data_IF_495588832901
#
_entry.id   IF_495588832901
#
_cell.length_a   1.000
_cell.length_b   1.000
_cell.length_c   1.000
_cell.angle_alpha   90.00
_cell.angle_beta   90.00
_cell.angle_gamma   90.00
#
_symmetry.space_group_name_H-M   'P 1'
#
loop_
_entity.id
_entity.type
_entity.pdbx_description
1 polymer ?
#
# COMPACT_ATOMS: atom_id res chain seq x y z
N UNK A 1 -9.05 -15.37 17.00
CA UNK A 1 -9.52 -13.72 17.72
C UNK A 1 -10.64 -13.35 16.69
N UNK A 2 -12.02 -12.07 17.10
CA UNK A 2 -12.78 -11.86 17.14
C UNK A 2 -12.30 -10.68 16.24
N UNK A 3 -12.94 -10.24 15.34
CA UNK A 3 -12.90 -8.54 15.16
C UNK A 3 -13.27 -7.38 15.87
N UNK A 4 -13.76 -7.61 16.59
CA UNK A 4 -14.59 -6.59 17.50
C UNK A 4 -13.20 -6.21 18.59
N UNK A 5 -12.81 -7.01 18.49
CA UNK A 5 -11.28 -6.97 19.70
C UNK A 5 -10.49 -5.81 19.27
N UNK A 6 -10.75 -6.12 17.76
CA UNK A 6 -9.79 -4.81 17.00
C UNK A 6 -10.44 -3.48 16.94
N UNK A 7 -11.13 -2.52 17.65
CA UNK A 7 -11.84 -1.97 17.71
C UNK A 7 -11.47 -0.84 19.08
N UNK A 8 -10.99 0.19 18.49
CA UNK A 8 -10.61 1.91 19.40
C UNK A 8 -11.55 2.80 18.55
N UNK A 9 -11.58 3.91 19.25
CA UNK A 9 -12.14 5.14 18.95
C UNK A 9 -11.82 6.21 18.49
N UNK A 10 -11.33 6.63 17.06
CA UNK A 10 -9.99 7.28 16.36
C UNK A 10 -11.17 8.62 16.03
N UNK A 11 -10.53 9.91 16.78
CA UNK A 11 -11.57 11.19 16.12
C UNK A 11 -11.02 11.24 14.88
N UNK A 12 -11.88 11.68 13.92
CA UNK A 12 -11.72 11.88 12.97
C UNK A 12 -10.81 12.79 12.20
N UNK A 13 -10.37 14.03 12.88
CA UNK A 13 -9.29 15.28 13.05
C UNK A 13 -7.90 14.52 13.04
N UNK A 14 -7.86 13.21 13.45
CA UNK A 14 -6.59 12.64 13.39
C UNK A 14 -5.86 12.35 11.89
N UNK A 15 -7.24 12.23 11.22
CA UNK A 15 -6.89 11.43 10.03
C UNK A 15 -6.20 12.13 9.06
N UNK A 16 -4.89 12.79 8.47
CA UNK A 16 -4.66 13.13 7.91
C UNK A 16 -4.67 13.39 6.58
N UNK A 17 -5.29 15.15 6.29
CA UNK A 17 -5.51 15.44 4.41
C UNK A 17 -4.50 15.18 3.84
N UNK A 18 -3.15 16.01 4.45
CA UNK A 18 -2.00 16.24 3.75
C UNK A 18 -0.78 15.95 4.38
N UNK A 19 0.37 15.73 3.73
CA UNK A 19 1.97 14.82 4.10
C UNK A 19 2.47 16.02 4.86
N UNK A 20 3.09 15.49 5.70
CA UNK A 20 4.13 16.43 6.84
C UNK A 20 4.90 17.12 5.22
N UNK A 21 5.66 18.58 5.73
CA UNK A 21 6.26 19.43 4.86
C UNK A 21 7.66 18.69 4.02
N UNK A 22 8.43 17.41 4.82
CA UNK A 22 9.52 17.07 4.60
C UNK A 22 9.22 15.70 4.69
N UNK A 23 8.99 14.69 4.30
CA UNK A 23 9.30 13.47 4.53
C UNK A 23 9.38 12.72 5.74
N UNK A 24 10.44 13.18 6.15
CA UNK A 24 10.88 12.36 7.58
C UNK A 24 10.77 13.41 8.60
N UNK A 25 9.97 14.69 8.74
CA UNK A 25 9.52 15.40 9.54
C UNK A 25 8.19 14.86 10.41
N UNK A 26 8.06 13.54 9.68
CA UNK A 26 6.75 12.72 9.92
C UNK A 26 7.31 12.39 11.67
N UNK A 27 6.49 12.34 12.52
CA UNK A 27 6.62 11.62 13.91
C UNK A 27 6.36 10.66 13.64
N UNK A 28 7.30 9.61 14.85
CA UNK A 28 7.36 8.17 14.84
C UNK A 28 7.03 7.80 16.10
N UNK A 29 6.68 6.91 16.49
CA UNK A 29 6.52 6.18 17.48
C UNK A 29 7.32 4.74 17.25
N UNK A 30 8.01 4.67 18.11
CA UNK A 30 8.68 3.37 18.27
C UNK A 30 8.54 2.77 19.51
N UNK A 31 7.92 1.12 19.18
CA UNK A 31 7.50 0.16 20.04
C UNK A 31 8.09 -1.11 20.02
N UNK A 32 8.90 -1.38 21.09
CA UNK A 32 9.65 -2.30 21.88
C UNK A 32 9.51 -3.42 22.17
N UNK A 33 9.25 -4.35 21.19
CA UNK A 33 8.26 -5.92 21.78
C UNK A 33 9.16 -6.82 23.26
N UNK A 34 10.47 -6.26 23.04
CA UNK A 34 10.46 -7.25 24.09
C UNK A 34 10.91 -6.48 25.29
N UNK A 35 10.56 -5.33 25.23
CA UNK A 35 10.71 -4.53 26.89
C UNK A 35 9.11 -3.84 27.10
N UNK A 36 8.29 -3.58 26.12
CA UNK A 36 7.40 -3.36 26.20
C UNK A 36 7.07 -1.41 26.19
N UNK A 37 8.62 -1.21 25.82
CA UNK A 37 9.01 0.41 25.83
C UNK A 37 7.87 0.94 24.51
N UNK A 38 7.29 2.27 25.11
CA UNK A 38 6.85 2.99 23.71
C UNK A 38 7.56 4.46 23.95
N UNK A 39 8.36 4.78 22.79
CA UNK A 39 8.83 5.89 22.44
C UNK A 39 8.30 7.02 21.61
N UNK A 40 8.41 8.79 21.97
CA UNK A 40 7.71 9.49 20.84
C UNK A 40 9.34 9.87 19.84
N UNK A 41 9.25 9.95 18.67
CA UNK A 41 10.28 10.42 17.57
C UNK A 41 9.66 11.03 16.98
N UNK A 42 10.88 11.48 15.98
CA UNK A 42 11.01 12.07 14.33
C UNK A 42 11.23 10.89 13.55
N UNK A 43 10.80 10.67 12.19
CA UNK A 43 10.82 9.97 11.40
C UNK A 43 12.42 9.57 11.23
N UNK A 44 12.97 10.70 10.92
CA UNK A 44 14.91 10.85 10.76
C UNK A 44 15.68 10.38 11.63
N UNK A 45 15.10 9.87 12.87
CA UNK A 45 15.75 9.22 14.44
C UNK A 45 15.46 7.68 13.39
N UNK A 46 15.41 7.72 12.46
CA UNK A 46 15.21 5.93 12.63
C UNK A 46 16.62 5.64 12.27
N UNK A 47 17.87 6.15 12.04
CA UNK A 47 18.73 5.91 11.92
C UNK A 47 19.71 5.49 13.32
N UNK A 48 19.04 5.95 14.24
CA UNK A 48 19.42 5.35 15.80
C UNK A 48 19.09 3.98 16.04
N UNK A 49 18.24 3.13 15.15
CA UNK A 49 17.75 2.21 15.68
C UNK A 49 18.26 1.38 14.94
N UNK A 50 19.16 1.12 13.63
CA UNK A 50 19.59 0.44 13.22
C UNK A 50 21.22 0.48 12.69
N UNK A 51 21.89 -0.16 12.72
CA UNK A 51 23.15 -0.43 12.46
C UNK A 51 23.92 -0.92 11.01
N UNK A 52 25.10 -1.29 10.63
CA UNK A 52 25.93 -1.84 9.52
C UNK A 52 25.33 -3.09 9.24
N UNK A 53 24.99 -3.53 8.07
CA UNK A 53 24.60 -4.81 7.72
C UNK A 53 23.19 -5.02 7.95
N UNK A 54 22.59 -4.02 8.50
CA UNK A 54 20.93 -4.13 8.56
C UNK A 54 20.40 -4.04 7.42
N UNK A 55 18.96 -4.60 7.24
CA UNK A 55 18.69 -4.78 5.56
C UNK A 55 16.98 -4.04 5.64
N UNK A 56 16.78 -2.78 5.30
CA UNK A 56 15.41 -2.62 4.81
C UNK A 56 15.06 -3.14 3.65
N UNK A 57 13.97 -3.80 3.47
CA UNK A 57 13.41 -4.48 2.46
C UNK A 57 12.53 -3.06 2.20
N UNK A 58 12.32 -2.46 1.17
CA UNK A 58 10.72 -1.69 0.77
C UNK A 58 10.58 -2.47 -0.72
N UNK A 59 9.44 -1.99 -0.88
CA UNK A 59 8.25 -2.03 -2.63
C UNK A 59 8.47 -0.98 -3.19
N UNK A 60 8.83 -1.49 -4.36
CA UNK A 60 9.46 -0.58 -5.17
C UNK A 60 8.15 -0.34 -6.26
N UNK A 61 6.64 -1.02 -5.73
CA UNK A 61 5.80 -0.36 -6.67
C UNK A 61 5.49 0.99 -7.42
N UNK A 62 5.20 1.31 -8.39
CA UNK A 62 5.01 2.80 -8.63
C UNK A 62 2.90 2.67 -8.99
N UNK A 63 2.76 4.10 -8.47
CA UNK A 63 1.03 4.59 -8.44
C UNK A 63 1.35 4.88 -9.72
N UNK A 64 -0.13 4.64 -10.29
CA UNK A 64 -0.54 5.08 -11.60
C UNK A 64 -2.00 6.36 -11.55
N UNK A 65 -2.12 6.81 -12.25
CA UNK A 65 -3.65 7.91 -12.56
C UNK A 65 -4.75 6.69 -12.62
N UNK A 66 -4.66 6.12 -11.76
CA UNK A 66 -6.01 5.47 -11.61
C UNK A 66 -7.62 5.80 -11.87
N UNK A 67 -7.67 7.33 -11.02
CA UNK A 67 -9.04 8.07 -11.09
C UNK A 67 -9.56 8.63 -12.48
N UNK A 68 -10.61 8.02 -13.10
CA UNK A 68 -10.76 8.93 -14.25
C UNK A 68 -12.26 8.89 -14.19
N UNK A 69 -12.53 10.61 -14.42
CA UNK A 69 -14.30 11.05 -14.93
C UNK A 69 -14.42 10.87 -16.38
N UNK A 70 -15.58 10.61 -16.45
CA UNK A 70 -15.90 10.76 -17.67
C UNK A 70 -17.68 10.63 -18.23
N UNK A 71 -17.82 10.70 -19.17
CA UNK A 71 -19.32 10.37 -19.33
C UNK A 71 -19.93 9.16 -19.99
N UNK A 72 -20.94 8.79 -19.83
CA UNK A 72 -21.98 8.07 -20.44
C UNK A 72 -22.29 7.89 -21.85
N UNK A 73 -22.12 7.66 -22.89
CA UNK A 73 -22.73 7.63 -24.59
C UNK A 73 -24.05 7.57 -24.06
N UNK A 74 -25.14 8.14 -25.16
CA UNK A 74 -26.24 8.58 -24.90
C UNK A 74 -26.94 9.40 -23.99
N UNK A 75 -26.35 9.81 -23.05
CA UNK A 75 -27.06 10.30 -21.28
C UNK A 75 -26.16 11.50 -21.06
N UNK A 76 -24.97 11.37 -21.62
CA UNK A 76 -24.29 12.36 -20.57
C UNK A 76 -23.80 12.21 -19.54
N UNK A 77 -24.38 11.01 -18.87
CA UNK A 77 -24.19 10.94 -17.53
C UNK A 77 -23.01 10.92 -16.74
N UNK A 78 -22.25 11.94 -15.97
CA UNK A 78 -21.25 11.84 -15.19
C UNK A 78 -20.68 10.36 -14.78
N UNK A 79 -19.28 10.11 -14.66
CA UNK A 79 -18.78 8.74 -14.46
C UNK A 79 -17.75 8.72 -13.73
N UNK A 80 -17.35 7.61 -12.85
CA UNK A 80 -15.88 7.99 -11.84
C UNK A 80 -15.86 6.37 -12.55
N UNK A 81 -14.74 6.63 -13.15
CA UNK A 81 -13.97 4.83 -13.16
C UNK A 81 -12.47 4.54 -12.98
N UNK A 82 -12.68 3.82 -11.67
CA UNK A 82 -11.19 3.47 -11.42
C UNK A 82 -10.18 2.15 -11.94
N UNK A 83 -9.75 2.50 -12.14
CA UNK A 83 -8.57 1.08 -12.78
C UNK A 83 -8.50 0.57 -11.67
N UNK A 84 -8.18 -1.23 -11.57
CA UNK A 84 -7.63 -1.34 -10.67
C UNK A 84 -6.37 -2.61 -11.41
N UNK A 85 -6.07 -2.49 -12.29
CA UNK A 85 -5.52 -3.79 -13.18
C UNK A 85 -5.97 -3.71 -14.70
N UNK A 86 -4.52 -4.07 -15.08
CA UNK A 86 -4.51 -4.21 -16.89
C UNK A 86 -4.82 -6.16 -16.65
N UNK A 87 -5.67 -6.60 -17.25
CA UNK A 87 -6.28 -7.86 -17.50
C UNK A 87 -5.48 -8.45 -18.73
N UNK A 88 -5.52 -7.73 -19.82
CA UNK A 88 -4.87 -8.29 -21.21
C UNK A 88 -4.47 -7.32 -21.87
N UNK A 89 -2.95 -6.80 -22.10
CA UNK A 89 -2.26 -5.82 -22.54
C UNK A 89 -2.62 -5.77 -24.13
N UNK A 90 -3.06 -6.76 -25.11
CA UNK A 90 -3.10 -6.48 -26.31
C UNK A 90 -4.23 -6.12 -26.59
N UNK A 91 -5.48 -6.27 -25.84
CA UNK A 91 -6.86 -6.42 -26.05
C UNK A 91 -7.49 -4.84 -25.26
N UNK A 92 -6.51 -4.32 -24.60
CA UNK A 92 -6.71 -3.32 -23.75
C UNK A 92 -7.64 -3.28 -22.62
N UNK A 93 -7.80 -4.54 -21.92
CA UNK A 93 -9.03 -4.95 -21.12
C UNK A 93 -8.57 -4.97 -19.92
N UNK A 94 -9.09 -4.01 -19.12
CA UNK A 94 -8.66 -3.62 -17.70
C UNK A 94 -10.15 -4.04 -16.61
N UNK A 95 -9.63 -4.57 -15.49
CA UNK A 95 -10.43 -4.47 -14.14
C UNK A 95 -11.11 -3.51 -13.50
N UNK A 96 -11.90 -3.05 -13.64
CA UNK A 96 -12.29 -1.37 -13.00
C UNK A 96 -13.36 -2.09 -11.93
N UNK A 97 -13.58 -0.72 -11.04
CA UNK A 97 -14.45 -0.01 -10.49
C UNK A 97 -15.21 0.94 -10.74
N UNK A 98 -16.53 1.04 -11.04
CA UNK A 98 -17.43 2.25 -11.40
C UNK A 98 -18.20 2.60 -10.91
N UNK A 99 -18.42 3.95 -10.84
CA UNK A 99 -19.83 5.13 -10.22
C UNK A 99 -20.39 6.06 -11.17
N UNK A 100 -21.82 5.89 -11.21
CA UNK A 100 -22.75 4.92 -10.31
C UNK A 100 -22.74 3.59 -11.05
N UNK A 101 -22.73 2.55 -10.39
CA UNK A 101 -22.65 1.32 -10.95
C UNK A 101 -24.08 0.86 -11.42
N UNK A 102 -24.99 1.30 -10.83
CA UNK A 102 -26.23 0.80 -11.65
C UNK A 102 -26.67 1.26 -12.96
N UNK A 103 -25.91 2.37 -13.20
CA UNK A 103 -26.13 3.18 -14.64
C UNK A 103 -25.07 2.33 -15.95
N UNK A 104 -24.18 2.01 -15.26
CA UNK A 104 -23.21 1.38 -16.30
C UNK A 104 -23.28 -0.39 -16.41
N UNK A 105 -23.88 -0.41 -17.28
CA UNK A 105 -24.23 -1.70 -17.81
C UNK A 105 -23.20 -2.35 -18.93
N UNK A 106 -22.99 -4.32 -19.63
CA UNK A 106 -22.16 -4.71 -20.46
C UNK A 106 -23.11 -3.55 -21.67
N UNK A 107 -21.73 -3.63 -22.55
CA UNK A 107 -22.14 -2.75 -24.00
C UNK A 107 -22.32 -1.72 -23.76
N UNK A 108 -22.37 -0.68 -22.69
CA UNK A 108 -22.31 0.36 -22.51
C UNK A 108 -21.07 1.32 -23.09
N UNK A 109 -20.56 2.17 -23.72
CA UNK A 109 -19.70 3.29 -23.98
C UNK A 109 -18.73 4.27 -23.17
N UNK A 110 -18.00 4.23 -22.46
CA UNK A 110 -17.78 5.61 -21.80
C UNK A 110 -16.36 6.16 -22.07
N UNK A 111 -16.68 7.55 -22.16
CA UNK A 111 -15.60 8.71 -23.04
C UNK A 111 -15.25 9.74 -22.26
N UNK A 112 -14.04 9.68 -22.01
CA UNK A 112 -13.29 10.74 -21.23
C UNK A 112 -12.21 11.24 -22.27
N UNK A 113 -11.95 12.63 -21.84
CA UNK A 113 -11.68 14.10 -21.93
C UNK A 113 -12.63 15.10 -22.74
N UNK A 114 -12.10 15.80 -22.68
CA UNK A 114 -13.05 16.93 -23.19
C UNK A 114 -13.69 16.90 -24.79
N UNK A 115 -12.71 16.20 -25.86
CA UNK A 115 -12.94 16.07 -26.88
C UNK A 115 -13.15 14.36 -26.92
N UNK A 116 -13.64 13.58 -26.23
CA UNK A 116 -13.12 12.12 -26.46
C UNK A 116 -12.05 11.29 -26.96
N UNK A 117 -11.12 11.80 -26.02
CA UNK A 117 -9.65 11.53 -26.31
C UNK A 117 -9.89 9.69 -26.32
N UNK A 118 -10.41 9.10 -25.24
CA UNK A 118 -10.26 8.02 -24.89
C UNK A 118 -11.75 7.69 -24.71
N UNK A 119 -11.99 6.00 -25.04
CA UNK A 119 -13.34 5.73 -25.43
C UNK A 119 -13.10 3.99 -24.68
N UNK A 120 -14.05 3.52 -24.00
CA UNK A 120 -13.80 2.64 -23.20
C UNK A 120 -15.52 1.55 -23.51
N UNK A 121 -15.41 0.40 -23.65
CA UNK A 121 -16.64 -0.70 -23.70
C UNK A 121 -16.72 -1.20 -22.53
N UNK A 122 -17.73 -1.41 -21.85
CA UNK A 122 -18.32 -2.49 -20.83
C UNK A 122 -18.50 -3.78 -20.94
N UNK A 123 -17.76 -4.55 -20.99
CA UNK A 123 -17.51 -5.96 -21.27
C UNK A 123 -18.30 -6.82 -20.66
N UNK A 124 -17.88 -6.81 -19.44
CA UNK A 124 -18.28 -7.76 -18.51
C UNK A 124 -19.09 -7.03 -16.96
N UNK A 125 -19.66 -7.38 -16.47
CA UNK A 125 -19.82 -7.61 -14.56
C UNK A 125 -19.14 -8.20 -13.80
N UNK A 126 -17.79 -7.72 -13.17
CA UNK A 126 -17.39 -8.94 -12.26
C UNK A 126 -18.01 -9.07 -10.81
N UNK A 127 -18.22 -7.71 -10.35
CA UNK A 127 -18.75 -7.33 -9.02
C UNK A 127 -19.97 -6.30 -9.04
N UNK A 128 -20.57 -6.21 -7.86
CA UNK A 128 -21.85 -5.22 -7.60
C UNK A 128 -21.52 -3.49 -8.44
N UNK A 129 -19.97 -3.20 -8.27
CA UNK A 129 -19.51 -2.08 -8.70
C UNK A 129 -18.38 -2.26 -9.32
N UNK A 130 -17.72 -3.68 -9.57
CA UNK A 130 -16.71 -4.37 -10.96
C UNK A 130 -17.19 -4.16 -12.11
N UNK A 131 -16.34 -4.20 -13.04
CA UNK A 131 -17.03 -4.01 -14.35
C UNK A 131 -14.92 -4.45 -15.03
N UNK A 132 -15.19 -5.57 -16.05
CA UNK A 132 -14.19 -5.37 -17.25
C UNK A 132 -14.71 -4.55 -18.67
N UNK A 133 -13.74 -3.48 -18.62
CA UNK A 133 -13.76 -2.50 -19.95
C UNK A 133 -12.72 -3.08 -20.66
N UNK A 134 -12.74 -2.58 -21.60
CA UNK A 134 -12.25 -2.58 -23.17
C UNK A 134 -11.93 -1.37 -23.82
N UNK A 135 -10.61 -0.86 -23.58
CA UNK A 135 -10.18 0.48 -24.22
C UNK A 135 -10.49 0.61 -25.85
N UNK A 136 -10.98 1.41 -26.30
CA UNK A 136 -11.16 1.32 -27.95
C UNK A 136 -9.87 2.43 -28.48
N UNK A 137 -8.65 1.68 -28.49
CA UNK A 137 -7.38 2.22 -29.09
C UNK A 137 -6.56 1.81 -29.74
N UNK A 138 -6.27 2.32 -30.66
CA UNK A 138 -5.57 2.03 -32.17
C UNK A 138 -3.75 2.48 -32.42
N UNK A 139 -3.44 3.27 -31.08
CA UNK A 139 -1.93 3.88 -31.44
C UNK A 139 -1.50 2.68 -30.23
N UNK A 140 0.03 3.20 -30.57
CA UNK A 140 1.12 2.31 -29.59
C UNK A 140 0.57 2.31 -28.25
N UNK A 141 1.59 1.52 -26.90
CA UNK A 141 1.25 1.40 -25.53
C UNK A 141 1.79 2.43 -25.41
N UNK A 142 2.81 3.13 -25.57
CA UNK A 142 3.32 4.27 -25.17
C UNK A 142 2.30 5.84 -25.34
N UNK A 143 1.70 5.97 -26.10
CA UNK A 143 0.59 7.10 -26.25
C UNK A 143 -0.71 6.68 -25.78
N UNK A 144 -1.01 5.39 -25.38
CA UNK A 144 -2.07 4.70 -24.66
C UNK A 144 -1.64 5.45 -23.02
N UNK A 145 -0.14 5.41 -22.76
CA UNK A 145 -0.09 5.38 -21.43
C UNK A 145 -0.03 6.75 -20.84
N UNK A 146 0.20 7.49 -22.18
CA UNK A 146 0.59 9.04 -22.09
C UNK A 146 -0.90 9.47 -21.47
N UNK A 147 -1.98 9.39 -22.68
CA UNK A 147 -3.61 9.37 -22.48
C UNK A 147 -3.59 9.28 -20.89
N UNK A 148 -3.46 7.65 -20.54
CA UNK A 148 -3.94 7.52 -18.94
C UNK A 148 -3.51 8.60 -18.17
N UNK A 149 -2.06 9.13 -18.50
CA UNK A 149 -1.45 9.74 -17.57
C UNK A 149 -1.92 11.50 -17.32
N UNK A 150 -2.57 11.56 -18.73
CA UNK A 150 -3.16 12.81 -18.94
C UNK A 150 -4.29 13.21 -18.20
N UNK A 151 -5.49 11.91 -18.65
CA UNK A 151 -6.92 11.85 -18.17
C UNK A 151 -6.83 11.66 -17.07
N UNK A 152 -5.77 10.63 -15.87
CA UNK A 152 -6.37 10.13 -15.29
C UNK A 152 -5.48 11.44 -14.16
N UNK A 153 -6.20 10.66 -12.62
CA UNK A 153 -6.08 11.46 -11.49
C UNK A 153 -5.27 10.90 -10.58
N UNK A 154 -4.41 10.98 -9.56
CA UNK A 154 -3.71 10.32 -8.36
C UNK A 154 -5.02 9.65 -7.82
N UNK A 155 -4.21 8.50 -7.62
CA UNK A 155 -6.10 7.76 -6.64
C UNK A 155 -5.88 7.65 -5.12
N UNK A 156 -5.57 8.93 -4.39
CA UNK A 156 -5.82 9.47 -3.16
C UNK A 156 -7.13 8.28 -2.72
N UNK A 157 -7.04 7.95 -1.34
CA UNK A 157 -8.32 7.00 -0.84
C UNK A 157 -8.96 7.71 -0.42
N UNK A 158 -10.18 7.65 -0.40
CA UNK A 158 -11.68 8.34 -0.12
C UNK A 158 -11.58 8.71 1.24
N UNK A 159 -10.57 8.54 2.50
CA UNK A 159 -10.49 9.39 3.65
C UNK A 159 -10.10 10.13 3.46
N UNK A 160 -9.35 10.87 2.37
CA UNK A 160 -8.46 12.16 2.30
C UNK A 160 -9.90 12.90 1.40
N UNK A 161 -10.25 13.67 2.00
CA UNK A 161 -11.51 14.26 1.69
C UNK A 161 -11.52 15.67 0.84
N UNK A 162 -10.22 15.79 0.10
CA UNK A 162 -9.95 16.67 -1.05
C UNK A 162 -9.66 16.14 -2.38
N UNK A 163 -9.88 17.00 -3.45
CA UNK A 163 -9.31 16.62 -4.67
C UNK A 163 -8.10 16.66 -4.72
N UNK A 164 -7.20 15.40 -5.16
CA UNK A 164 -5.36 15.44 -5.67
C UNK A 164 -5.14 17.03 -5.93
N UNK A 165 -4.05 17.62 -5.66
CA UNK A 165 -3.65 18.51 -6.23
C UNK A 165 -2.22 17.74 -7.17
N UNK A 166 -1.15 18.89 -7.58
CA UNK A 166 -0.17 18.83 -8.33
C UNK A 166 0.93 18.19 -7.40
N UNK A 167 0.81 18.86 -6.33
CA UNK A 167 1.65 17.75 -5.16
C UNK A 167 1.83 16.75 -4.96
N UNK A 168 0.49 15.85 -5.23
CA UNK A 168 -0.01 14.54 -4.40
C UNK A 168 0.26 13.70 -5.57
N UNK A 169 0.89 14.03 -6.75
CA UNK A 169 1.29 13.20 -8.26
C UNK A 169 3.26 12.64 -7.62
N UNK A 170 3.72 13.26 -6.67
CA UNK A 170 4.90 13.31 -6.69
C UNK A 170 4.50 12.92 -4.88
N UNK A 171 4.09 13.17 -4.13
CA UNK A 171 4.32 12.98 -2.57
C UNK A 171 3.25 11.71 -2.22
N UNK A 172 2.15 11.08 -2.73
CA UNK A 172 1.89 9.92 -3.00
C UNK A 172 2.64 8.70 -3.77
N UNK A 173 4.46 8.40 -3.83
CA UNK A 173 4.99 8.08 -4.15
C UNK A 173 5.60 8.06 -3.93
N UNK A 174 6.58 6.82 -3.28
CA UNK A 174 7.95 6.76 -2.96
C UNK A 174 9.05 7.45 -3.55
N UNK A 175 9.88 7.70 -3.29
CA UNK A 175 11.45 7.81 -3.46
C UNK A 175 12.20 6.84 -4.79
N UNK A 176 11.90 5.71 -4.58
CA UNK A 176 12.32 4.10 -4.77
C UNK A 176 11.18 3.47 -5.44
N UNK A 177 9.85 4.30 -5.85
CA UNK A 177 9.18 3.68 -6.89
C UNK A 177 9.48 3.69 -8.54
N UNK A 178 9.21 2.31 -8.72
CA UNK A 178 9.78 1.77 -10.14
C UNK A 178 8.82 1.04 -11.04
N UNK A 179 8.30 0.04 -10.62
CA UNK A 179 7.12 -0.73 -11.28
C UNK A 179 5.68 -0.53 -11.08
N UNK A 180 5.10 0.22 -12.51
CA UNK A 180 3.98 0.28 -12.70
C UNK A 180 2.69 -0.95 -11.98
N UNK A 181 1.50 -0.38 -11.30
CA UNK A 181 0.53 -1.76 -11.30
C UNK A 181 0.00 -1.36 -10.01
N UNK A 182 0.58 -0.52 -9.25
CA UNK A 182 -0.02 0.13 -7.99
C UNK A 182 -1.55 0.71 -8.02
N UNK A 183 -2.20 0.78 -7.23
CA UNK A 183 -3.51 2.12 -7.39
C UNK A 183 -3.28 2.50 -5.58
N UNK A 184 -2.55 2.11 -4.75
CA UNK A 184 -2.10 3.05 -3.66
C UNK A 184 -0.76 2.71 -3.28
N UNK A 185 -0.48 3.88 -2.88
CA UNK A 185 1.09 3.61 -2.35
C UNK A 185 1.31 2.79 -1.12
N UNK A 186 2.61 2.24 -1.31
CA UNK A 186 3.23 1.62 0.40
C UNK A 186 3.38 2.56 0.80
N UNK A 187 2.60 3.53 1.90
CA UNK A 187 2.69 4.28 2.38
C UNK A 187 3.79 4.46 3.69
N UNK A 188 4.18 3.97 4.09
CA UNK A 188 5.19 3.88 5.12
C UNK A 188 6.63 3.66 4.20
N UNK A 189 6.57 3.74 3.40
CA UNK A 189 7.81 4.39 2.27
C UNK A 189 7.82 5.96 1.81
N UNK A 190 6.92 6.62 1.86
CA UNK A 190 6.04 8.05 2.19
C UNK A 190 6.95 8.73 3.07
N UNK A 191 7.65 8.15 3.94
CA UNK A 191 8.46 8.73 5.23
C UNK A 191 9.67 9.28 4.89
N UNK A 192 10.23 7.96 3.63
CA UNK A 192 11.93 8.30 3.34
C UNK A 192 11.83 9.45 2.24
N UNK A 193 12.71 10.21 2.69
CA UNK A 193 13.47 10.99 1.74
C UNK A 193 14.61 10.56 0.93
N UNK A 194 15.26 10.79 -0.42
CA UNK A 194 16.62 10.37 -0.72
C UNK A 194 17.69 10.74 0.26
N UNK A 195 17.12 11.71 0.67
CA UNK A 195 18.52 12.71 1.63
C UNK A 195 18.69 11.08 2.86
N UNK A 196 17.64 10.92 3.75
CA UNK A 196 17.67 10.14 4.81
C UNK A 196 17.91 8.34 4.41
N UNK A 197 17.49 7.50 3.30
CA UNK A 197 18.25 6.71 2.39
C UNK A 197 19.70 6.71 2.62
N UNK A 198 20.25 7.94 2.08
CA UNK A 198 21.64 7.61 1.63
C UNK A 198 22.24 7.99 3.02
N UNK A 199 21.68 8.76 4.01
CA UNK A 199 22.63 8.82 5.49
C UNK A 199 22.45 7.70 5.87
N UNK A 200 21.47 6.61 5.77
CA UNK A 200 20.85 5.15 6.05
C UNK A 200 22.08 4.45 5.22
N UNK A 201 22.45 4.27 4.07
CA UNK A 201 23.53 3.34 3.62
C UNK A 201 25.14 4.19 4.03
N UNK A 202 25.18 5.52 4.01
CA UNK A 202 26.27 5.53 4.72
C UNK A 202 26.75 4.93 5.71
N UNK A 203 25.81 4.96 6.95
CA UNK A 203 25.82 4.42 7.89
C UNK A 203 26.05 2.88 8.13
N UNK A 204 25.86 1.77 6.61
CA UNK A 204 26.03 0.73 6.28
C UNK A 204 25.08 0.00 6.31
N UNK A 205 23.37 1.02 6.09
CA UNK A 205 22.37 0.00 6.05
C UNK A 205 22.18 -0.21 4.79
N UNK A 206 21.94 -1.54 4.49
CA UNK A 206 21.56 -2.15 2.78
C UNK A 206 20.16 -1.77 2.46
N UNK A 207 19.47 -1.42 1.22
CA UNK A 207 18.48 -1.51 0.70
C UNK A 207 18.12 -2.78 0.04
N UNK A 208 16.87 -3.51 -0.16
CA UNK A 208 16.53 -4.61 -0.57
C UNK A 208 14.93 -4.23 -1.76
N UNK A 209 14.93 -4.57 -2.76
CA UNK A 209 13.71 -4.10 -3.26
C UNK A 209 13.13 -5.60 -3.59
N UNK A 210 11.47 -5.22 -3.12
CA UNK A 210 10.19 -6.44 -3.85
C UNK A 210 9.04 -5.28 -4.73
N UNK A 211 8.73 -5.53 -5.49
CA UNK A 211 7.54 -5.43 -5.92
C UNK A 211 6.01 -6.10 -5.18
N UNK A 212 5.19 -5.47 -4.75
CA UNK A 212 3.88 -5.97 -4.38
C UNK A 212 2.59 -4.69 -5.38
N UNK A 213 1.99 -4.96 -5.94
CA UNK A 213 1.05 -3.84 -6.32
C UNK A 213 -0.13 -3.86 -5.73
N UNK A 214 -0.24 -3.09 -4.58
CA UNK A 214 -1.61 -2.54 -3.63
C UNK A 214 -2.81 -2.43 -4.24
N UNK A 215 -4.09 -3.44 -4.52
CA UNK A 215 -4.99 -3.01 -4.73
C UNK A 215 -5.82 -2.49 -3.49
N UNK A 216 -7.24 -2.12 -4.28
CA UNK A 216 -7.92 -1.43 -3.38
C UNK A 216 -8.58 -2.44 -2.03
N UNK A 217 -8.28 -3.70 -1.96
CA UNK A 217 -8.71 -4.47 -0.88
C UNK A 217 -7.98 -4.44 0.34
N UNK A 218 -6.84 -3.75 0.22
CA UNK A 218 -6.23 -3.31 1.65
C UNK A 218 -6.88 -2.34 2.51
N UNK A 219 -7.73 -1.74 1.57
CA UNK A 219 -8.88 -0.61 2.18
C UNK A 219 -10.12 -0.97 2.91
N UNK A 220 -10.28 -2.37 2.16
CA UNK A 220 -11.45 -2.56 2.91
C UNK A 220 -11.94 -3.17 4.17
N UNK A 221 -12.85 -2.89 4.70
CA UNK A 221 -13.23 -3.39 6.24
C UNK A 221 -13.40 -4.84 6.21
N UNK A 222 -12.83 -5.63 7.13
CA UNK A 222 -13.03 -6.52 7.65
C UNK A 222 -14.44 -7.06 7.80
N UNK A 223 -15.58 -7.95 7.02
CA UNK A 223 -16.88 -7.71 7.69
C UNK A 223 -17.32 -8.96 8.00
N UNK A 224 -16.44 -10.09 8.21
CA UNK A 224 -16.92 -11.15 9.50
C UNK A 224 -15.96 -11.14 10.51
N UNK A 225 -16.99 -11.19 11.94
CA UNK A 225 -16.42 -11.23 13.40
C UNK A 225 -14.98 -12.24 13.54
N UNK A 226 -15.32 -13.51 13.21
CA UNK A 226 -14.35 -14.73 13.47
C UNK A 226 -12.99 -14.74 11.87
N UNK A 227 -12.10 -13.85 12.10
CA UNK A 227 -10.87 -13.78 11.84
C UNK A 227 -10.34 -14.99 10.56
N UNK A 228 -10.45 -15.88 11.09
CA UNK A 228 -10.39 -16.75 10.44
C UNK A 228 -10.89 -17.65 9.43
N UNK A 229 -12.17 -17.13 8.82
CA UNK A 229 -13.04 -17.00 7.58
C UNK A 229 -12.80 -15.82 6.82
N UNK A 230 -11.86 -14.70 7.15
CA UNK A 230 -11.57 -13.46 6.46
C UNK A 230 -11.07 -13.96 4.93
N UNK A 231 -11.40 -13.61 4.08
CA UNK A 231 -10.49 -13.95 2.56
C UNK A 231 -9.91 -12.34 2.25
N UNK A 232 -8.58 -12.59 2.48
CA UNK A 232 -8.11 -11.29 1.61
C UNK A 232 -7.97 -11.44 -0.15
N UNK A 233 -8.32 -10.09 -0.80
CA UNK A 233 -7.94 -10.01 -2.02
C UNK A 233 -6.62 -10.35 -2.60
N UNK A 234 -6.47 -10.97 -3.46
CA UNK A 234 -5.04 -11.74 -4.10
C UNK A 234 -4.24 -10.10 -4.48
N UNK A 235 -3.12 -10.09 -4.22
CA UNK A 235 -2.00 -9.37 -5.10
C UNK A 235 -1.10 -9.56 -5.81
N UNK A 236 -0.94 -9.14 -6.69
CA UNK A 236 0.54 -9.47 -7.48
C UNK A 236 2.02 -9.06 -6.73
N UNK A 237 2.65 -10.49 -6.58
CA UNK A 237 4.20 -9.50 -5.93
C UNK A 237 5.01 -10.26 -6.64
N UNK A 238 6.51 -9.71 -6.54
CA UNK A 238 7.27 -10.39 -7.20
C UNK A 238 8.96 -10.12 -6.34
N UNK A 239 9.67 -10.91 -5.97
CA UNK A 239 10.85 -10.98 -5.31
C UNK A 239 11.85 -11.98 -6.43
N UNK A 240 12.71 -10.58 -6.56
CA UNK A 240 13.65 -11.39 -7.43
C UNK A 240 15.31 -11.83 -6.15
N UNK A 241 16.22 -12.32 -7.32
CA UNK A 241 17.20 -13.35 -6.41
C UNK A 241 17.92 -12.38 -5.84
N UNK A 242 17.95 -11.21 -6.63
CA UNK A 242 18.98 -10.41 -5.59
C UNK A 242 18.82 -9.49 -4.24
N UNK A 243 17.16 -9.62 -4.63
CA UNK A 243 16.72 -9.25 -2.99
C UNK A 243 16.92 -10.30 -2.19
N UNK A 244 16.84 -11.58 -2.40
CA UNK A 244 17.09 -13.18 -1.69
C UNK A 244 18.53 -12.76 -1.49
N UNK A 245 19.65 -12.45 -2.35
CA UNK A 245 20.84 -12.55 -1.70
C UNK A 245 21.18 -11.28 -0.58
N UNK A 246 20.58 -10.16 -0.72
CA UNK A 246 20.90 -9.16 0.21
C UNK A 246 19.94 -9.90 1.49
N UNK A 247 19.03 -10.02 1.85
CA UNK A 247 18.23 -10.09 2.72
C UNK A 247 18.78 -11.51 3.95
N UNK A 248 19.47 -12.47 2.92
CA UNK A 248 19.64 -13.92 3.37
C UNK A 248 21.02 -14.03 4.03
N UNK A 249 21.81 -12.93 3.21
CA UNK A 249 22.97 -12.40 3.82
C UNK A 249 22.73 -11.94 4.90
N UNK A 250 21.91 -10.87 4.87
CA UNK A 250 21.80 -10.44 6.78
C UNK A 250 21.01 -11.45 7.74
N UNK A 251 20.49 -12.39 6.95
CA UNK A 251 19.50 -13.66 7.89
C UNK A 251 20.65 -14.41 8.82
N UNK A 252 21.89 -14.76 7.79
CA UNK A 252 22.89 -15.92 8.23
C UNK A 252 23.83 -14.66 9.26
N UNK A 253 24.35 -13.21 9.14
CA UNK A 253 24.86 -12.86 9.50
C UNK A 253 24.32 -12.18 11.09
N UNK A 254 23.14 -12.60 11.39
CA UNK A 254 22.22 -12.29 12.64
C UNK A 254 22.17 -10.53 12.19
N UNK A 255 21.86 -10.04 11.77
CA UNK A 255 21.80 -9.01 10.72
C UNK A 255 19.77 -8.58 11.00
N UNK A 256 19.80 -7.45 11.05
CA UNK A 256 17.85 -7.14 11.49
C UNK A 256 17.90 -6.75 10.09
N UNK A 257 16.45 -7.72 10.02
CA UNK A 257 15.81 -7.32 8.58
C UNK A 257 14.54 -6.39 8.93
N UNK A 258 14.14 -5.07 8.46
CA UNK A 258 13.30 -4.84 8.60
C UNK A 258 12.58 -4.29 7.52
N UNK A 259 10.46 -4.40 7.60
CA UNK A 259 10.00 -4.67 6.36
C UNK A 259 9.48 -3.47 6.53
N UNK A 260 9.65 -2.24 5.44
CA UNK A 260 9.21 -1.55 5.34
C UNK A 260 7.77 -1.21 4.60
N UNK A 261 6.90 -0.85 5.61
CA UNK A 261 5.27 -1.30 4.76
C UNK A 261 4.86 -2.78 5.46
N UNK A 262 3.37 -2.70 5.20
CA UNK A 262 2.59 -4.30 5.83
C UNK A 262 2.40 -4.65 4.75
N UNK A 263 2.81 -3.98 3.36
CA UNK A 263 2.73 -4.99 1.88
C UNK A 263 3.82 -5.60 1.35
N UNK A 264 5.19 -4.73 2.26
CA UNK A 264 6.09 -5.47 1.81
C UNK A 264 6.37 -7.15 2.86
N UNK A 265 6.07 -6.65 4.06
CA UNK A 265 5.50 -7.79 5.22
C UNK A 265 4.86 -9.41 4.73
N UNK A 266 3.55 -8.41 3.67
CA UNK A 266 3.17 -9.82 3.04
C UNK A 266 3.92 -10.48 2.03
N UNK A 267 4.16 -9.23 1.23
CA UNK A 267 5.41 -10.47 0.36
C UNK A 267 6.31 -11.18 0.96
N UNK A 268 7.44 -10.76 2.03
CA UNK A 268 7.90 -11.55 2.64
C UNK A 268 7.56 -13.11 3.33
N UNK A 269 6.52 -12.90 3.89
CA UNK A 269 5.99 -13.70 4.53
C UNK A 269 5.22 -14.75 3.66
N UNK A 270 5.25 -14.53 2.02
CA UNK A 270 4.59 -15.14 1.09
C UNK A 270 5.75 -16.08 0.49
N UNK A 271 7.04 -15.65 0.94
CA UNK A 271 8.07 -16.51 0.00
C UNK A 271 9.31 -16.89 0.58
N UNK A 272 9.24 -17.61 1.60
CA UNK A 272 10.66 -18.46 2.55
C UNK A 272 10.66 -19.66 2.16
N UNK A 273 11.83 -20.93 2.51
CA UNK A 273 11.87 -22.00 2.41
C UNK A 273 12.36 -22.26 4.26
N UNK A 274 11.99 -23.24 4.42
CA UNK A 274 12.06 -24.30 5.27
C UNK A 274 12.91 -23.90 6.41
N UNK A 275 14.39 -23.50 6.27
CA UNK A 275 15.31 -22.12 6.91
C UNK A 275 15.34 -21.22 7.07
N UNK A 276 13.82 -20.56 6.87
CA UNK A 276 13.40 -19.87 7.45
C UNK A 276 14.42 -18.58 5.80
N UNK A 277 14.53 -18.66 4.77
CA UNK A 277 15.32 -17.90 3.86
C UNK A 277 14.28 -17.08 2.68
N UNK A 278 14.39 -16.48 2.46
CA UNK A 278 13.86 -15.80 1.65
C UNK A 278 13.96 -16.41 0.42
N UNK A 279 12.87 -16.40 -0.65
CA UNK A 279 13.65 -17.30 -1.69
C UNK A 279 12.83 -16.49 -2.65
N UNK A 280 13.35 -16.27 -4.26
CA UNK A 280 12.92 -16.06 -5.48
C UNK A 280 11.09 -15.91 -5.76
N UNK A 281 10.46 -15.53 -5.92
CA UNK A 281 9.13 -15.82 -6.21
C UNK A 281 8.65 -14.47 -7.20
N UNK A 282 7.51 -15.50 -7.65
CA UNK A 282 6.65 -14.38 -9.08
C UNK A 282 5.29 -14.48 -8.36
N UNK A 283 4.13 -13.82 -8.49
CA UNK A 283 2.66 -14.48 -8.51
C UNK A 283 1.70 -13.92 -7.48
N UNK A 284 0.73 -14.22 -7.10
CA UNK A 284 -0.26 -13.71 -6.44
C UNK A 284 -0.02 -14.37 -4.78
N UNK A 285 -0.67 -13.18 -4.11
CA UNK A 285 -0.75 -13.32 -2.40
C UNK A 285 -1.96 -13.02 -2.03
N UNK A 286 -2.67 -13.61 -1.26
CA UNK A 286 -3.71 -13.16 -0.60
C UNK A 286 -3.71 -13.63 1.08
N UNK A 287 -2.12 -14.17 1.47
CA UNK A 287 -1.76 -14.11 3.28
C UNK A 287 -2.02 -13.05 3.88
N UNK A 288 -3.37 -13.39 4.45
CA UNK A 288 -3.81 -12.44 5.85
C UNK A 288 -3.00 -13.42 6.94
N UNK A 289 -2.50 -12.05 7.41
CA UNK A 289 -1.02 -12.17 8.67
C UNK A 289 -2.62 -11.54 9.84
N UNK A 290 -3.05 -12.39 10.67
CA UNK A 290 -3.67 -12.50 12.19
C UNK A 290 -3.02 -12.93 13.19
N UNK A 291 -3.11 -12.72 14.58
CA UNK A 291 -2.65 -13.48 15.49
C UNK A 291 -3.18 -14.39 15.71
N UNK A 292 -2.76 -16.04 16.08
CA UNK A 292 -1.47 -15.71 16.29
C UNK A 292 -0.51 -16.02 15.57
N UNK A 293 0.53 -15.22 14.73
CA UNK A 293 1.38 -15.57 13.41
C UNK A 293 2.97 -15.36 13.93
N UNK A 294 3.36 -16.65 13.35
CA UNK A 294 5.43 -16.65 13.61
C UNK A 294 5.61 -16.02 12.32
N UNK A 295 6.13 -14.61 12.27
CA UNK A 295 6.92 -14.14 11.72
C UNK A 295 8.51 -15.02 11.17
N UNK A 296 8.48 -14.90 10.16
CA UNK A 296 10.11 -15.79 9.20
C UNK A 296 10.82 -15.11 9.12
N UNK A 297 10.67 -14.22 7.81
CA UNK A 297 12.12 -12.97 7.27
C UNK A 297 12.33 -11.92 8.33
N UNK A 298 10.96 -10.86 8.63
CA UNK A 298 11.28 -9.40 9.10
C UNK A 298 11.63 -9.84 10.69
N UNK A 299 12.45 -8.50 11.13
CA UNK A 299 12.75 -8.59 12.76
C UNK A 299 12.31 -6.86 12.94
N UNK A 300 11.56 -6.18 12.40
CA UNK A 300 11.29 -5.05 12.40
C UNK A 300 10.54 -4.51 11.51
N UNK A 301 9.63 -4.20 11.91
CA UNK A 301 8.49 -3.52 10.98
C UNK A 301 8.19 -1.73 10.91
N UNK A 302 8.42 -1.05 9.85
CA UNK A 302 7.78 0.31 9.95
C UNK A 302 6.55 0.65 8.63
N UNK A 303 5.57 0.77 9.88
CA UNK A 303 3.90 1.14 9.43
C UNK A 303 3.89 2.64 9.37
N UNK A 304 2.50 3.03 8.91
CA UNK A 304 1.57 3.68 9.41
C UNK A 304 0.69 3.66 10.63
N UNK A 305 -0.13 4.28 10.78
CA UNK A 305 -1.02 4.32 12.05
C UNK A 305 -2.73 3.78 11.50
N UNK A 306 -2.90 2.69 11.39
CA UNK A 306 -4.51 2.06 10.85
C UNK A 306 -5.30 2.61 11.70
N UNK A 307 -6.43 2.23 10.45
CA UNK A 307 -8.17 2.17 11.20
C UNK A 307 -7.86 1.07 11.54
N UNK A 308 -9.16 1.13 13.05
CA UNK A 308 -9.94 0.27 13.72
C UNK A 308 -10.63 -1.49 12.78
N UNK A 309 -10.62 -2.43 12.80
CA UNK A 309 -10.97 -3.56 12.21
C UNK A 309 -10.39 -3.51 10.97
N UNK A 310 -9.28 -2.92 10.63
CA UNK A 310 -8.37 -3.41 9.27
C UNK A 310 -7.90 -4.89 9.21
N UNK A 311 -7.48 -5.24 8.16
CA UNK A 311 -6.51 -6.10 8.17
C UNK A 311 -4.84 -5.50 8.48
N UNK A 312 -4.92 -4.26 8.54
CA UNK A 312 -3.12 -3.99 8.38
C UNK A 312 -3.13 -3.66 9.88
N UNK A 313 -4.41 -3.16 11.07
CA UNK A 313 -4.13 -2.93 12.11
C UNK A 313 -3.77 -4.58 12.67
N UNK A 314 -5.15 -5.45 12.68
CA UNK A 314 -4.58 -6.49 13.01
C UNK A 314 -2.77 -7.49 12.95
N UNK A 315 -2.38 -7.04 11.74
CA UNK A 315 -1.04 -7.28 11.06
C UNK A 315 0.02 -6.91 12.19
N UNK A 316 -0.41 -5.53 12.43
CA UNK A 316 0.47 -4.54 13.40
C UNK A 316 0.21 -5.20 14.94
N UNK A 317 -0.69 -5.95 14.99
CA UNK A 317 -1.00 -6.37 16.62
C UNK A 317 -0.61 -8.09 16.63
N UNK A 318 -0.07 -8.86 15.63
CA UNK A 318 0.49 -9.87 14.98
C UNK A 318 1.65 -9.58 15.60
N UNK A 319 2.83 -8.48 15.03
CA UNK A 319 3.89 -8.36 15.03
C UNK A 319 4.43 -8.15 16.23
N UNK A 320 3.95 -7.04 16.85
CA UNK A 320 4.26 -6.50 18.14
C UNK A 320 3.65 -7.09 19.48
N UNK A 321 2.43 -8.11 19.02
CA UNK A 321 1.77 -8.23 20.21
C UNK A 321 0.35 -7.30 20.17
N UNK A 322 -0.83 -8.08 20.59
CA UNK A 322 -1.98 -7.48 20.54
C UNK A 322 -1.65 -6.12 21.27
N UNK A 323 -1.83 -6.62 23.02
CA UNK A 323 -1.58 -6.05 24.26
C UNK A 323 -1.07 -4.26 24.05
N UNK A 324 0.59 -4.26 23.39
CA UNK A 324 1.26 -3.76 23.35
C UNK A 324 0.74 -2.73 21.88
N UNK A 325 0.70 -3.58 20.90
CA UNK A 325 -0.18 -2.54 20.09
C UNK A 325 -0.96 -1.90 20.27
N UNK A 326 -2.48 -2.73 20.94
CA UNK A 326 -3.46 -1.50 21.27
C UNK A 326 -2.85 -0.41 22.39
N UNK A 327 -2.29 -0.64 23.27
CA UNK A 327 -1.48 0.31 24.17
C UNK A 327 -1.14 1.57 23.01
N UNK A 328 0.01 1.32 22.21
CA UNK A 328 0.58 1.90 21.21
C UNK A 328 -0.62 3.12 20.81
N UNK A 329 -1.63 2.09 20.00
CA UNK A 329 -2.55 3.27 19.70
C UNK A 329 -3.41 3.78 20.47
N UNK A 330 -4.07 3.60 21.54
CA UNK A 330 -4.00 4.51 22.58
C UNK A 330 -3.41 5.86 22.97
N UNK A 331 -1.91 5.44 23.50
CA UNK A 331 -1.33 6.52 23.54
C UNK A 331 -1.33 7.25 21.99
N UNK A 332 -1.18 7.06 20.80
CA UNK A 332 -0.73 7.56 19.91
C UNK A 332 -2.46 9.08 19.74
N UNK A 333 -3.10 8.14 19.83
CA UNK A 333 -4.80 9.29 19.81
C UNK A 333 -4.35 10.54 20.85
N UNK A 334 -3.79 9.92 22.28
CA UNK A 334 -3.73 11.04 23.04
C UNK A 334 -2.40 11.71 22.95
N UNK A 335 -1.43 11.46 22.26
CA UNK A 335 -0.51 12.00 22.02
C UNK A 335 -0.99 12.65 20.46
N UNK A 336 -1.73 12.55 20.04
CA UNK A 336 -1.91 13.15 18.68
C UNK A 336 -1.48 13.18 17.68
N UNK A 337 -0.86 11.69 17.55
CA UNK A 337 -0.55 11.34 15.97
C UNK A 337 -1.45 11.20 14.81
N UNK A 338 -0.68 11.42 13.54
CA UNK A 338 -1.50 11.85 12.65
C UNK A 338 -2.38 10.21 12.05
N UNK A 339 -3.02 10.03 11.66
CA UNK A 339 -3.52 8.59 11.30
C UNK A 339 -3.10 8.33 9.51
N UNK A 340 -3.24 6.83 8.83
CA UNK A 340 -3.29 6.67 7.58
C UNK A 340 -2.34 7.01 6.90
N UNK A 341 -2.40 7.66 5.62
CA UNK A 341 -1.75 7.47 4.32
C UNK A 341 -0.20 8.51 4.12
N UNK A 342 -1.17 9.64 4.60
CA UNK A 342 -0.76 11.11 5.22
C UNK A 342 -0.11 11.29 6.26
N UNK A 343 -0.22 10.12 7.21
CA UNK A 343 0.06 10.27 8.75
C UNK A 343 0.96 10.26 9.30
N UNK A 344 1.15 9.75 10.37
CA UNK A 344 2.73 9.35 11.39
C UNK A 344 3.25 8.29 10.73
N UNK A 345 4.26 7.60 11.74
CA UNK A 345 4.87 6.35 11.31
C UNK A 345 4.84 5.74 12.71
N UNK A 346 4.99 4.62 12.73
CA UNK A 346 5.30 3.63 14.12
C UNK A 346 5.99 2.63 13.34
N UNK A 347 7.66 2.29 13.96
CA UNK A 347 8.54 1.62 14.02
C UNK A 347 8.37 0.55 15.77
N UNK A 348 7.94 -0.59 14.99
CA UNK A 348 8.28 -1.90 15.94
C UNK A 348 9.86 -2.73 15.60
N UNK A 349 10.42 -2.78 16.51
CA UNK A 349 11.72 -3.21 17.00
C UNK A 349 11.48 -4.26 18.38
#
# INVERSE_FOLDING_TARGET
MKLSQFKFDLPLNLIAQHPAKKREDSRMMVVHRKTGQIENKHFRDILDYFDDKDVFVVNNTKVFPARMYGRKEKTGAKIEVFLLRELNKPNRLWDVIVDPARKIRVGNKLYFGDNDELVAEVIDNTTSRGRTIRFLWDGSDDEFRQVLEVLGETPLPKYIKRKPDEEDKERYQTVYAKHEGAVAAPTAGLHFSKELIKRLEIKGVRFSEITLHTGLGTFRPIEVEDLSKHKMDAEYYRIEEDACKIVNKARVGTHRICSIGTTTMRALESSFTAEKLLKPSEGWTNTFIHPPYQFNIADALVTNFHLPKTSLLIMVCAFAGYDLAMEAYKKAIKDKYRFFSYGDAMLVV
#
